data_IF_311530827547
#
_entry.id   IF_311530827547
#
_cell.length_a   1.000
_cell.length_b   1.000
_cell.length_c   1.000
_cell.angle_alpha   90.00
_cell.angle_beta   90.00
_cell.angle_gamma   90.00
#
_symmetry.space_group_name_H-M   'P 1'
#
loop_
_entity.id
_entity.type
_entity.pdbx_description
1 polymer ?
2 non-polymer ?
3 water ?
#
# COMPACT_ATOMS: atom_id res chain seq x y z
N UNK A 1 2.23 -9.80 17.28
CA UNK A 1 1.49 -9.60 16.00
C UNK A 1 0.09 -9.02 16.22
N UNK A 2 -0.01 -7.68 16.24
CA UNK A 2 -1.27 -6.95 16.43
C UNK A 2 -2.21 -7.20 15.27
N UNK A 3 -3.52 -7.18 15.53
CA UNK A 3 -4.50 -7.42 14.49
C UNK A 3 -5.52 -6.29 14.33
N UNK A 4 -5.20 -5.12 14.88
CA UNK A 4 -6.07 -3.95 14.79
C UNK A 4 -6.27 -3.57 13.32
N UNK A 5 -7.47 -3.13 12.96
CA UNK A 5 -7.73 -2.74 11.58
C UNK A 5 -6.92 -1.49 11.27
N UNK A 6 -6.42 -1.39 10.04
CA UNK A 6 -5.64 -0.23 9.66
C UNK A 6 -5.77 0.07 8.18
N UNK A 7 -5.51 1.32 7.83
CA UNK A 7 -5.54 1.78 6.45
C UNK A 7 -4.11 2.22 6.21
N UNK A 8 -3.45 1.64 5.22
CA UNK A 8 -2.06 1.98 4.94
C UNK A 8 -1.81 2.35 3.49
N UNK A 9 -1.32 3.57 3.26
CA UNK A 9 -1.03 4.01 1.91
C UNK A 9 0.47 3.86 1.72
N UNK A 10 0.87 3.02 0.77
CA UNK A 10 2.28 2.74 0.56
C UNK A 10 2.85 3.22 -0.76
N UNK A 11 4.04 3.81 -0.69
CA UNK A 11 4.75 4.29 -1.87
C UNK A 11 6.10 3.59 -1.79
N UNK A 12 6.35 2.70 -2.74
CA UNK A 12 7.57 1.91 -2.77
C UNK A 12 8.39 2.15 -4.03
N UNK A 13 9.69 2.40 -3.86
CA UNK A 13 10.58 2.65 -4.99
C UNK A 13 11.88 1.89 -4.84
N UNK A 14 12.49 1.50 -5.97
CA UNK A 14 13.76 0.76 -5.96
C UNK A 14 14.93 1.73 -6.05
N UNK A 15 15.99 1.45 -5.31
CA UNK A 15 17.18 2.29 -5.31
C UNK A 15 18.34 1.53 -5.93
N UNK A 16 19.06 2.18 -6.84
CA UNK A 16 20.20 1.53 -7.46
C UNK A 16 19.93 0.83 -8.78
N UNK A 17 18.79 1.09 -9.40
CA UNK A 17 18.50 0.46 -10.69
C UNK A 17 19.26 1.27 -11.74
N UNK A 18 19.31 0.76 -12.97
CA UNK A 18 20.04 1.45 -14.03
C UNK A 18 19.25 2.56 -14.72
N UNK A 19 18.00 2.75 -14.32
CA UNK A 19 17.17 3.76 -14.96
C UNK A 19 16.26 4.53 -14.01
N UNK A 20 15.98 5.78 -14.37
CA UNK A 20 15.11 6.64 -13.57
C UNK A 20 13.68 6.14 -13.72
N UNK A 21 13.43 5.39 -14.79
CA UNK A 21 12.11 4.83 -15.04
C UNK A 21 11.95 3.60 -14.15
N UNK A 22 10.93 3.58 -13.31
CA UNK A 22 10.70 2.44 -12.41
C UNK A 22 9.31 1.83 -12.53
N UNK A 23 8.61 2.12 -13.62
CA UNK A 23 7.26 1.58 -13.79
C UNK A 23 7.24 0.05 -13.84
N UNK A 24 8.36 -0.57 -14.21
CA UNK A 24 8.41 -2.03 -14.26
C UNK A 24 8.29 -2.56 -12.84
N UNK A 25 9.02 -1.93 -11.92
CA UNK A 25 9.02 -2.30 -10.51
C UNK A 25 7.62 -2.10 -9.92
N UNK A 26 7.03 -0.94 -10.20
CA UNK A 26 5.70 -0.63 -9.68
C UNK A 26 4.66 -1.64 -10.17
N UNK A 27 4.68 -1.93 -11.46
CA UNK A 27 3.75 -2.89 -12.05
C UNK A 27 3.95 -4.26 -11.41
N UNK A 28 5.22 -4.65 -11.26
CA UNK A 28 5.58 -5.93 -10.64
C UNK A 28 4.98 -6.07 -9.24
N UNK A 29 5.18 -5.06 -8.40
CA UNK A 29 4.66 -5.12 -7.04
C UNK A 29 3.14 -5.00 -6.99
N UNK A 30 2.57 -4.20 -7.89
CA UNK A 30 1.12 -4.03 -7.91
C UNK A 30 0.41 -5.34 -8.21
N UNK A 31 0.95 -6.11 -9.15
CA UNK A 31 0.35 -7.39 -9.50
C UNK A 31 0.40 -8.31 -8.28
N UNK A 32 1.48 -8.22 -7.52
CA UNK A 32 1.64 -9.04 -6.32
C UNK A 32 0.64 -8.61 -5.26
N UNK A 33 0.39 -7.30 -5.16
CA UNK A 33 -0.55 -6.77 -4.18
C UNK A 33 -1.98 -7.19 -4.51
N UNK A 34 -2.30 -7.24 -5.80
CA UNK A 34 -3.64 -7.61 -6.23
C UNK A 34 -3.94 -9.10 -6.05
N UNK A 35 -2.91 -9.89 -5.77
CA UNK A 35 -3.09 -11.32 -5.55
C UNK A 35 -3.58 -11.57 -4.13
N UNK A 36 -3.33 -10.61 -3.25
CA UNK A 36 -3.75 -10.71 -1.86
C UNK A 36 -5.25 -10.50 -1.76
N UNK A 37 -5.89 -11.13 -0.76
CA UNK A 37 -7.34 -10.98 -0.57
C UNK A 37 -7.66 -9.65 0.10
N UNK A 38 -6.63 -8.98 0.61
CA UNK A 38 -6.79 -7.69 1.26
C UNK A 38 -7.23 -6.64 0.25
N UNK A 39 -8.10 -5.73 0.68
CA UNK A 39 -8.58 -4.68 -0.20
C UNK A 39 -7.47 -3.68 -0.47
N UNK A 40 -7.24 -3.38 -1.75
CA UNK A 40 -6.21 -2.41 -2.13
C UNK A 40 -6.69 -1.50 -3.26
N UNK A 41 -6.21 -0.25 -3.24
CA UNK A 41 -6.58 0.73 -4.26
C UNK A 41 -5.33 1.43 -4.76
N UNK A 42 -5.07 1.33 -6.06
CA UNK A 42 -3.90 1.96 -6.66
C UNK A 42 -4.18 3.40 -7.11
N UNK A 43 -3.23 4.29 -6.83
CA UNK A 43 -3.34 5.68 -7.26
C UNK A 43 -1.96 6.11 -7.78
N UNK A 44 -1.82 7.35 -8.23
CA UNK A 44 -0.55 7.80 -8.80
C UNK A 44 0.65 7.85 -7.86
N UNK A 45 0.41 8.10 -6.57
CA UNK A 45 1.51 8.20 -5.63
C UNK A 45 1.61 7.04 -4.64
N UNK A 46 1.03 5.90 -5.00
CA UNK A 46 1.09 4.75 -4.11
C UNK A 46 -0.13 3.85 -4.18
N UNK A 47 -0.22 2.93 -3.23
CA UNK A 47 -1.35 2.01 -3.17
C UNK A 47 -1.85 1.94 -1.74
N UNK A 48 -3.16 2.03 -1.57
CA UNK A 48 -3.74 1.97 -0.23
C UNK A 48 -4.22 0.56 0.06
N UNK A 49 -3.73 0.01 1.17
CA UNK A 49 -4.07 -1.35 1.58
C UNK A 49 -4.79 -1.30 2.92
N UNK A 50 -5.82 -2.12 3.08
CA UNK A 50 -6.56 -2.14 4.34
C UNK A 50 -6.74 -3.56 4.88
N UNK A 51 -6.92 -3.66 6.20
CA UNK A 51 -7.09 -4.95 6.84
C UNK A 51 -6.40 -5.00 8.19
N UNK A 52 -6.33 -6.18 8.83
CA UNK A 52 -5.67 -6.30 10.13
C UNK A 52 -4.22 -5.85 9.98
N UNK A 53 -3.67 -5.24 11.02
CA UNK A 53 -2.29 -4.76 11.00
C UNK A 53 -1.27 -5.80 10.52
N UNK A 54 -1.27 -6.97 11.15
CA UNK A 54 -0.33 -8.03 10.79
C UNK A 54 -0.44 -8.48 9.34
N UNK A 55 -1.65 -8.55 8.80
CA UNK A 55 -1.81 -8.96 7.41
C UNK A 55 -1.34 -7.88 6.44
N UNK A 56 -1.63 -6.62 6.76
CA UNK A 56 -1.24 -5.51 5.89
C UNK A 56 0.27 -5.30 5.90
N UNK A 57 0.84 -5.19 7.10
CA UNK A 57 2.29 -5.00 7.22
C UNK A 57 3.00 -6.25 6.72
N UNK A 58 2.36 -7.40 6.90
CA UNK A 58 2.94 -8.65 6.43
C UNK A 58 3.06 -8.63 4.91
N UNK A 59 2.01 -8.17 4.23
CA UNK A 59 2.02 -8.10 2.77
C UNK A 59 3.10 -7.15 2.25
N UNK A 60 3.21 -5.99 2.87
CA UNK A 60 4.20 -5.01 2.45
C UNK A 60 5.59 -5.64 2.59
N UNK A 61 5.82 -6.36 3.68
CA UNK A 61 7.10 -7.01 3.88
C UNK A 61 7.36 -8.05 2.80
N UNK A 62 6.31 -8.78 2.42
CA UNK A 62 6.43 -9.80 1.39
C UNK A 62 6.75 -9.18 0.04
N UNK A 63 6.22 -7.98 -0.20
CA UNK A 63 6.47 -7.26 -1.44
C UNK A 63 7.94 -6.88 -1.51
N UNK A 64 8.51 -6.49 -0.38
CA UNK A 64 9.93 -6.13 -0.32
C UNK A 64 10.74 -7.37 -0.69
N UNK A 65 10.47 -8.48 -0.01
CA UNK A 65 11.18 -9.72 -0.29
C UNK A 65 11.01 -10.13 -1.75
N UNK A 66 9.81 -9.90 -2.29
CA UNK A 66 9.53 -10.23 -3.68
C UNK A 66 10.41 -9.37 -4.58
N UNK A 67 10.52 -8.09 -4.26
CA UNK A 67 11.36 -7.20 -5.05
C UNK A 67 12.79 -7.70 -5.08
N UNK A 68 13.31 -8.07 -3.91
CA UNK A 68 14.68 -8.55 -3.82
C UNK A 68 14.86 -9.86 -4.57
N UNK A 69 13.82 -10.69 -4.55
CA UNK A 69 13.85 -11.97 -5.25
C UNK A 69 13.91 -11.73 -6.75
N UNK A 70 13.33 -10.62 -7.20
CA UNK A 70 13.30 -10.27 -8.62
C UNK A 70 14.55 -9.51 -9.07
N UNK A 71 15.55 -9.43 -8.20
CA UNK A 71 16.78 -8.75 -8.58
C UNK A 71 17.02 -7.36 -8.01
N UNK A 72 16.00 -6.71 -7.46
CA UNK A 72 16.19 -5.38 -6.91
C UNK A 72 17.00 -5.48 -5.62
N UNK A 73 18.09 -4.72 -5.57
CA UNK A 73 18.99 -4.73 -4.42
C UNK A 73 18.56 -3.90 -3.22
N UNK A 74 17.80 -2.83 -3.46
CA UNK A 74 17.39 -1.97 -2.36
C UNK A 74 16.02 -1.37 -2.60
N UNK A 75 15.16 -1.45 -1.58
CA UNK A 75 13.82 -0.90 -1.67
C UNK A 75 13.61 0.12 -0.56
N UNK A 76 13.04 1.26 -0.94
CA UNK A 76 12.76 2.36 -0.03
C UNK A 76 11.24 2.53 -0.04
N UNK A 77 10.63 2.53 1.14
CA UNK A 77 9.18 2.65 1.22
C UNK A 77 8.67 3.71 2.20
N UNK A 78 7.61 4.41 1.82
CA UNK A 78 6.99 5.38 2.71
C UNK A 78 5.59 4.85 2.96
N UNK A 79 5.23 4.73 4.23
CA UNK A 79 3.92 4.22 4.59
C UNK A 79 3.18 5.21 5.48
N UNK A 80 1.95 5.52 5.12
CA UNK A 80 1.13 6.39 5.94
C UNK A 80 0.08 5.41 6.43
N UNK A 81 -0.02 5.25 7.73
CA UNK A 81 -0.98 4.30 8.28
C UNK A 81 -1.70 4.89 9.47
N UNK A 82 -2.98 4.57 9.58
CA UNK A 82 -3.75 5.08 10.70
C UNK A 82 -4.68 4.04 11.26
N UNK A 83 -4.95 4.14 12.56
CA UNK A 83 -5.87 3.25 13.24
C UNK A 83 -6.76 4.15 14.09
N UNK A 84 -8.00 3.73 14.32
CA UNK A 84 -8.93 4.51 15.12
C UNK A 84 -9.97 3.59 15.75
N UNK A 85 -10.52 4.00 16.88
CA UNK A 85 -11.51 3.19 17.60
C UNK A 85 -12.94 3.73 17.56
N UNK A 86 -13.14 4.89 16.95
CA UNK A 86 -14.47 5.50 16.90
C UNK A 86 -15.37 5.03 15.75
N UNK A 87 -14.78 4.45 14.71
CA UNK A 87 -15.58 3.97 13.58
C UNK A 87 -14.76 3.15 12.60
N UNK A 88 -15.44 2.32 11.82
CA UNK A 88 -14.78 1.52 10.80
C UNK A 88 -14.89 2.31 9.51
N UNK A 89 -13.77 2.55 8.85
CA UNK A 89 -13.80 3.32 7.63
C UNK A 89 -12.83 2.78 6.59
N UNK A 90 -13.35 2.45 5.42
CA UNK A 90 -12.53 1.94 4.34
C UNK A 90 -11.98 3.16 3.59
N UNK A 91 -11.08 2.93 2.65
CA UNK A 91 -10.50 4.02 1.88
C UNK A 91 -11.59 4.71 1.06
N UNK A 92 -12.54 3.93 0.57
CA UNK A 92 -13.64 4.49 -0.21
C UNK A 92 -14.57 5.31 0.67
N UNK A 93 -14.82 4.85 1.89
CA UNK A 93 -15.69 5.60 2.80
C UNK A 93 -15.06 6.96 3.07
N UNK A 94 -13.74 6.94 3.22
CA UNK A 94 -12.97 8.14 3.51
C UNK A 94 -13.11 9.21 2.43
N UNK A 95 -12.95 8.82 1.18
CA UNK A 95 -13.07 9.79 0.09
C UNK A 95 -14.53 10.20 -0.10
N UNK A 96 -15.46 9.28 0.18
CA UNK A 96 -16.88 9.58 0.02
C UNK A 96 -17.34 10.69 0.96
N UNK A 97 -16.85 10.66 2.20
CA UNK A 97 -17.22 11.68 3.17
C UNK A 97 -16.73 13.05 2.72
N UNK A 98 -15.49 13.12 2.25
CA UNK A 98 -14.91 14.37 1.79
C UNK A 98 -15.68 14.92 0.59
N UNK A 99 -15.86 14.10 -0.44
CA UNK A 99 -16.57 14.53 -1.64
C UNK A 99 -17.93 15.12 -1.29
N UNK A 100 -18.66 14.44 -0.40
CA UNK A 100 -19.97 14.91 0.02
C UNK A 100 -19.86 16.31 0.63
N UNK A 101 -18.97 16.45 1.61
CA UNK A 101 -18.77 17.73 2.27
C UNK A 101 -18.32 18.84 1.34
N UNK A 102 -17.55 18.49 0.31
CA UNK A 102 -17.06 19.48 -0.65
C UNK A 102 -18.20 20.09 -1.45
N UNK A 103 -19.20 19.28 -1.78
CA UNK A 103 -20.35 19.75 -2.54
C UNK A 103 -21.36 20.38 -1.59
N UNK A 104 -20.95 20.58 -0.35
CA UNK A 104 -21.81 21.18 0.66
C UNK A 104 -21.07 22.31 1.37
X LIG B 1 -13.51 11.29 9.26
X LIG B 1 -14.43 12.39 9.39
X LIG B 1 -12.18 11.75 9.56
X LIG B 1 -13.54 10.80 7.92
X LIG B 1 -13.94 10.26 10.17
#
# INVERSE_FOLDING_TARGET
>A
MPKIFCLADVCMVPIGTDSASISDFVALIEKKIRESPLKSTLHSAGTTIEGPWDDVMGLIGEIHEYGHEKGYVRVHTDIRVGTRTDKHQTAQDKIDVVLKKISQ
>B hetero
1 SO4 S O1 O2 O3 O4
#
